data_IF_466021835985
#
_entry.id   IF_466021835985
#
_cell.length_a   1.000
_cell.length_b   1.000
_cell.length_c   1.000
_cell.angle_alpha   90.00
_cell.angle_beta   90.00
_cell.angle_gamma   90.00
#
_symmetry.space_group_name_H-M   'P 1'
#
loop_
_entity.id
_entity.type
_entity.pdbx_description
1 polymer ?
#
# COMPACT_ATOMS: atom_id res chain seq x y z
N UNK A 1 44.98 8.19 32.19
CA UNK A 1 45.00 8.74 30.98
C UNK A 1 44.93 7.23 29.98
N UNK A 2 43.82 6.72 29.68
CA UNK A 2 43.60 5.94 28.79
C UNK A 2 42.67 6.31 27.70
N UNK A 3 43.59 6.41 26.42
CA UNK A 3 43.51 6.83 24.96
C UNK A 3 42.17 6.05 24.54
N UNK A 4 41.33 6.22 24.39
CA UNK A 4 40.32 5.58 23.52
C UNK A 4 40.18 6.00 22.17
N UNK A 5 40.76 4.84 21.56
CA UNK A 5 41.22 5.38 19.59
C UNK A 5 39.88 5.44 18.88
N UNK A 6 39.72 5.57 18.05
CA UNK A 6 38.77 5.54 17.11
C UNK A 6 38.49 4.36 16.31
N UNK A 7 37.06 3.53 16.77
CA UNK A 7 36.88 2.89 15.60
C UNK A 7 36.66 3.05 14.62
N UNK A 8 37.16 2.90 13.25
CA UNK A 8 36.70 3.02 12.42
C UNK A 8 35.63 2.03 11.68
N UNK A 9 34.41 2.34 11.51
CA UNK A 9 33.52 1.48 11.10
C UNK A 9 33.67 1.50 9.78
N UNK A 10 34.09 -0.17 8.80
CA UNK A 10 34.69 0.56 7.22
C UNK A 10 32.95 0.02 7.15
N UNK A 11 32.31 1.35 6.45
CA UNK A 11 30.80 0.63 5.41
C UNK A 11 32.00 0.66 3.86
N UNK A 12 31.08 -1.28 4.04
CA UNK A 12 31.16 -1.99 2.75
C UNK A 12 30.25 -1.27 2.29
N UNK A 13 30.59 -0.18 1.07
CA UNK A 13 30.15 0.56 0.09
C UNK A 13 29.59 -1.09 -0.51
N UNK A 14 28.56 -1.38 -1.41
CA UNK A 14 27.96 -2.65 -2.53
C UNK A 14 28.13 -1.69 -3.61
N UNK A 15 29.63 -1.90 -4.33
CA UNK A 15 29.58 -1.79 -5.68
C UNK A 15 28.33 -1.49 -6.67
N UNK A 16 28.39 -0.19 -6.87
CA UNK A 16 26.88 -0.37 -7.94
C UNK A 16 27.23 -1.07 -8.77
N UNK A 17 26.18 -1.91 -9.07
CA UNK A 17 25.89 -2.56 -10.93
C UNK A 17 26.16 -1.97 -11.89
N UNK A 18 26.76 -1.85 -13.19
CA UNK A 18 26.88 -1.21 -14.08
C UNK A 18 25.59 -1.19 -14.70
N UNK A 19 25.12 -0.05 -14.81
CA UNK A 19 24.41 0.17 -15.36
C UNK A 19 23.98 -0.28 -16.73
N UNK A 20 23.48 -0.97 -17.26
CA UNK A 20 23.42 -1.21 -18.71
C UNK A 20 22.10 -0.59 -19.39
N UNK A 21 23.20 0.71 -19.84
CA UNK A 21 22.99 1.85 -20.64
C UNK A 21 21.94 1.75 -22.06
N UNK A 22 22.32 0.34 -22.81
CA UNK A 22 22.09 -0.21 -24.18
C UNK A 22 21.00 -1.30 -23.86
N UNK A 23 19.95 -1.02 -25.02
CA UNK A 23 19.67 -3.09 -25.16
C UNK A 23 20.04 -4.09 -25.96
N UNK A 24 19.72 -4.67 -25.68
CA UNK A 24 20.32 -6.20 -26.37
C UNK A 24 19.52 -6.45 -27.25
N UNK A 25 20.04 -7.34 -28.51
CA UNK A 25 18.68 -7.34 -29.62
C UNK A 25 17.40 -8.28 -29.30
N UNK A 26 17.49 -9.04 -28.15
CA UNK A 26 16.15 -9.68 -28.00
C UNK A 26 15.30 -8.41 -26.66
N UNK A 27 15.78 -8.06 -26.01
CA UNK A 27 15.43 -6.48 -25.51
C UNK A 27 15.10 -5.15 -26.73
N UNK A 28 15.43 -5.22 -27.77
CA UNK A 28 15.13 -4.13 -28.93
C UNK A 28 13.77 -5.21 -29.50
N UNK A 29 13.70 -6.37 -29.49
CA UNK A 29 12.82 -7.41 -29.87
C UNK A 29 11.28 -7.03 -28.66
N UNK A 30 11.78 -7.72 -27.82
CA UNK A 30 10.34 -7.08 -26.27
C UNK A 30 9.87 -5.79 -26.62
N UNK A 31 10.77 -4.72 -26.38
CA UNK A 31 10.22 -3.70 -26.67
C UNK A 31 9.14 -3.15 -27.95
N UNK A 32 9.99 -3.46 -28.73
CA UNK A 32 8.88 -3.55 -30.22
C UNK A 32 7.87 -4.06 -30.41
N UNK A 33 7.99 -5.66 -29.78
CA UNK A 33 6.96 -6.39 -29.67
C UNK A 33 5.50 -5.30 -28.83
N UNK A 34 6.25 -4.87 -27.84
CA UNK A 34 4.85 -4.17 -26.58
C UNK A 34 4.48 -3.21 -27.87
N UNK A 35 5.28 -2.23 -28.51
CA UNK A 35 4.56 -1.02 -29.22
C UNK A 35 3.50 -1.55 -30.01
N UNK A 36 3.66 -2.52 -30.71
CA UNK A 36 3.03 -2.94 -31.80
C UNK A 36 1.51 -3.76 -31.41
N UNK A 37 1.55 -4.24 -29.45
CA UNK A 37 -0.08 -4.83 -29.25
C UNK A 37 -0.25 -3.10 -28.12
N UNK A 38 0.42 -2.28 -28.61
CA UNK A 38 -0.49 -0.62 -28.17
C UNK A 38 -1.80 -0.78 -28.26
N UNK A 39 -2.20 -1.16 -29.41
CA UNK A 39 -3.99 -0.86 -29.97
C UNK A 39 -5.00 -2.22 -28.54
N UNK A 40 -4.39 -3.26 -28.65
CA UNK A 40 -4.52 -4.48 -27.63
C UNK A 40 -5.04 -4.59 -26.36
N UNK A 41 -4.08 -3.41 -25.71
CA UNK A 41 -3.87 -3.38 -24.21
C UNK A 41 -4.88 -2.23 -24.20
N UNK A 42 -4.94 -1.27 -24.77
CA UNK A 42 -5.82 0.01 -24.70
C UNK A 42 -7.40 -0.75 -24.81
N UNK A 43 -7.72 -1.43 -25.64
CA UNK A 43 -8.84 -2.35 -26.03
C UNK A 43 -8.96 -2.99 -24.62
N UNK A 44 -7.87 -4.12 -23.97
CA UNK A 44 -7.67 -5.16 -22.56
C UNK A 44 -8.28 -3.80 -21.76
N UNK A 45 -8.00 -2.76 -21.49
CA UNK A 45 -7.91 -2.39 -20.06
C UNK A 45 -9.41 -1.36 -20.72
N UNK A 46 -10.34 -0.78 -21.71
CA UNK A 46 -11.01 -0.52 -21.66
C UNK A 46 -12.32 -1.51 -21.17
N UNK A 47 -11.90 -2.66 -21.48
CA UNK A 47 -12.96 -3.99 -21.27
C UNK A 47 -12.77 -4.41 -19.68
N UNK A 48 -12.39 -4.17 -19.37
CA UNK A 48 -12.31 -4.41 -18.06
C UNK A 48 -12.45 -3.61 -17.18
N UNK A 49 -12.45 -1.88 -17.62
CA UNK A 49 -12.71 -0.87 -16.70
C UNK A 49 -14.31 -0.17 -16.84
N UNK A 50 -14.70 -1.07 -18.20
CA UNK A 50 -15.90 -1.43 -18.22
C UNK A 50 -16.90 -2.24 -17.57
N UNK A 51 -16.40 -2.58 -16.68
CA UNK A 51 -16.81 -3.66 -15.62
C UNK A 51 -16.89 -2.81 -14.45
N UNK A 52 -18.32 -2.71 -13.92
CA UNK A 52 -18.21 -1.67 -12.48
C UNK A 52 -17.58 -3.13 -11.57
N UNK A 53 -16.53 -2.63 -10.45
CA UNK A 53 -16.43 -3.60 -9.49
C UNK A 53 -15.12 -2.65 -8.40
N UNK A 54 -15.97 -1.71 -7.84
CA UNK A 54 -16.64 -1.66 -6.72
C UNK A 54 -16.42 -2.19 -5.42
N UNK A 55 -15.41 -2.46 -4.30
CA UNK A 55 -14.87 -3.10 -3.83
C UNK A 55 -16.29 -4.41 -3.06
N UNK A 56 -17.42 -3.47 -3.00
CA UNK A 56 -18.46 -4.11 -2.19
C UNK A 56 -19.03 -5.40 -3.51
N UNK A 57 -18.90 -4.81 -4.89
CA UNK A 57 -19.62 -5.59 -6.09
C UNK A 57 -18.80 -6.75 -5.98
N UNK A 58 -19.16 -7.51 -5.15
CA UNK A 58 -18.52 -8.82 -5.04
C UNK A 58 -18.37 -9.73 -6.93
N UNK A 59 -19.38 -9.52 -7.09
CA UNK A 59 -20.01 -9.80 -9.11
C UNK A 59 -19.14 -9.14 -9.81
N UNK A 60 -18.61 -7.88 -9.59
CA UNK A 60 -18.25 -7.22 -10.22
C UNK A 60 -16.75 -7.52 -10.30
N UNK A 61 -15.98 -7.69 -9.48
CA UNK A 61 -14.66 -8.18 -8.94
C UNK A 61 -14.51 -9.27 -9.19
N UNK A 62 -15.51 -10.14 -9.74
CA UNK A 62 -15.08 -11.66 -9.78
C UNK A 62 -15.63 -11.72 -11.41
N UNK A 63 -16.17 -11.03 -12.01
CA UNK A 63 -16.17 -10.82 -13.18
C UNK A 63 -14.69 -10.23 -14.10
N UNK A 64 -13.99 -9.03 -13.28
CA UNK A 64 -12.91 -8.67 -13.65
C UNK A 64 -11.72 -9.91 -13.55
N UNK A 65 -11.79 -10.58 -12.59
CA UNK A 65 -10.80 -11.40 -12.24
C UNK A 65 -10.98 -12.67 -13.13
N UNK A 66 -12.34 -13.35 -13.62
CA UNK A 66 -12.22 -13.74 -14.60
C UNK A 66 -11.85 -13.62 -16.44
N UNK A 67 -11.91 -12.01 -16.14
CA UNK A 67 -11.38 -11.89 -17.45
C UNK A 67 -9.63 -12.08 -17.17
N UNK A 68 -9.10 -11.35 -16.53
CA UNK A 68 -7.19 -11.91 -16.11
C UNK A 68 -7.43 -13.32 -16.08
N UNK A 69 -7.91 -14.04 -15.64
CA UNK A 69 -7.77 -15.70 -15.31
C UNK A 69 -7.46 -16.25 -16.66
N UNK A 70 -8.88 -16.29 -17.60
CA UNK A 70 -8.65 -16.70 -19.11
C UNK A 70 -7.41 -16.27 -19.55
N UNK A 71 -6.85 -14.64 -19.46
CA UNK A 71 -5.52 -14.27 -20.44
C UNK A 71 -4.60 -15.15 -19.87
N UNK A 72 -4.23 -15.07 -18.27
CA UNK A 72 -3.22 -15.67 -17.72
C UNK A 72 -3.37 -17.16 -17.91
N UNK A 73 -3.95 -18.18 -18.20
CA UNK A 73 -4.05 -19.31 -18.58
C UNK A 73 -3.84 -19.70 -20.02
N UNK A 74 -4.05 -18.83 -20.63
CA UNK A 74 -3.77 -18.47 -22.32
C UNK A 74 -2.09 -18.67 -22.30
N UNK A 75 -1.37 -17.83 -21.08
CA UNK A 75 0.01 -17.72 -21.18
C UNK A 75 0.62 -19.04 -20.26
N UNK A 76 0.00 -19.61 -19.68
CA UNK A 76 0.75 -21.30 -19.08
C UNK A 76 0.61 -20.95 -17.85
N UNK A 77 -0.28 -20.06 -16.76
CA UNK A 77 -0.12 -19.68 -15.83
C UNK A 77 -0.83 -20.78 -15.05
N UNK A 78 -0.69 -21.32 -13.87
CA UNK A 78 -1.85 -21.81 -12.73
C UNK A 78 -2.21 -20.99 -11.74
N UNK A 79 -3.59 -20.83 -12.89
CA UNK A 79 -4.39 -19.84 -11.84
C UNK A 79 -5.16 -20.67 -10.71
N UNK A 80 -5.65 -19.33 -9.99
CA UNK A 80 -6.43 -19.99 -8.34
C UNK A 80 -7.14 -18.79 -8.07
N UNK A 81 -8.47 -19.30 -7.56
CA UNK A 81 -9.23 -18.22 -7.09
C UNK A 81 -9.48 -18.20 -5.37
N UNK A 82 -8.72 -17.44 -4.85
CA UNK A 82 -8.98 -17.73 -3.09
C UNK A 82 -10.12 -17.09 -3.15
N UNK A 83 -11.45 -17.83 -2.87
CA UNK A 83 -12.50 -16.91 -2.32
C UNK A 83 -12.10 -16.38 -0.43
N UNK A 84 -13.11 -15.11 -0.58
CA UNK A 84 -13.29 -14.68 0.98
C UNK A 84 -14.34 -15.16 1.53
N UNK A 85 -14.27 -15.52 2.75
CA UNK A 85 -15.46 -15.52 3.65
C UNK A 85 -17.18 -14.97 3.18
N UNK A 86 -17.95 -15.51 3.32
CA UNK A 86 -19.26 -14.55 3.03
C UNK A 86 -19.39 -13.37 4.06
N UNK A 87 -19.07 -13.53 5.16
CA UNK A 87 -19.41 -12.74 6.24
C UNK A 87 -18.19 -11.50 5.75
N UNK A 88 -16.99 -11.79 5.39
CA UNK A 88 -16.88 -10.31 4.67
C UNK A 88 -16.86 -9.74 3.70
N UNK A 89 -17.69 -10.36 2.78
CA UNK A 89 -18.56 -9.54 2.25
C UNK A 89 -17.69 -8.91 1.05
N UNK A 90 -16.78 -9.69 0.54
CA UNK A 90 -15.50 -9.39 -0.42
C UNK A 90 -15.30 -10.58 -1.21
N UNK A 91 -14.81 -10.58 -2.55
CA UNK A 91 -15.10 -11.45 -4.21
C UNK A 91 -14.21 -12.01 -3.39
N UNK A 92 -12.98 -12.11 -3.18
CA UNK A 92 -11.83 -12.90 -3.25
C UNK A 92 -10.80 -12.39 -3.70
N UNK A 93 -9.36 -12.99 -4.22
CA UNK A 93 -8.42 -12.90 -4.77
C UNK A 93 -7.69 -14.00 -5.81
N UNK A 94 -7.38 -13.44 -7.08
CA UNK A 94 -6.57 -14.31 -7.62
C UNK A 94 -5.19 -14.01 -7.24
N UNK A 95 -4.88 -15.72 -7.48
CA UNK A 95 -3.22 -16.38 -7.36
C UNK A 95 -3.02 -16.80 -8.75
N UNK A 96 -1.78 -16.62 -9.58
CA UNK A 96 -0.97 -17.26 -10.57
C UNK A 96 0.05 -17.04 -10.57
N UNK A 97 0.42 -18.86 -11.04
CA UNK A 97 1.83 -19.36 -10.15
C UNK A 97 2.35 -19.47 -11.94
N UNK A 98 3.78 -18.98 -12.25
CA UNK A 98 4.40 -19.75 -13.59
C UNK A 98 5.63 -20.11 -12.65
N UNK A 99 6.14 -21.27 -13.31
CA UNK A 99 7.60 -22.21 -12.67
C UNK A 99 8.29 -22.29 -14.33
N UNK A 100 9.44 -21.17 -13.87
CA UNK A 100 10.51 -21.28 -15.30
C UNK A 100 12.09 -21.87 -14.78
N UNK A 101 12.89 -21.28 -14.26
CA UNK A 101 13.99 -21.84 -14.46
C UNK A 101 14.23 -22.01 -13.03
N UNK A 102 14.61 -23.37 -12.35
CA UNK A 102 15.09 -23.35 -10.68
C UNK A 102 16.43 -22.51 -10.36
N UNK A 103 16.36 -22.62 -9.11
CA UNK A 103 17.76 -21.64 -8.88
C UNK A 103 17.75 -19.99 -9.19
N UNK A 104 16.25 -19.26 -10.29
CA UNK A 104 16.49 -17.80 -10.63
C UNK A 104 15.37 -17.13 -9.87
N UNK A 105 15.20 -15.90 -9.99
CA UNK A 105 14.86 -14.71 -9.35
C UNK A 105 13.12 -15.45 -8.74
N UNK A 106 12.26 -15.54 -7.68
CA UNK A 106 11.21 -15.62 -7.90
C UNK A 106 10.58 -14.04 -7.86
N UNK A 107 9.58 -13.75 -8.57
CA UNK A 107 9.09 -12.47 -8.63
C UNK A 107 7.36 -12.73 -8.11
N UNK A 108 7.20 -11.74 -7.30
CA UNK A 108 5.71 -11.33 -7.24
C UNK A 108 5.36 -10.33 -7.53
N UNK A 109 4.43 -10.25 -8.26
CA UNK A 109 3.53 -9.31 -9.20
C UNK A 109 2.37 -8.86 -8.43
N UNK A 110 2.21 -7.44 -7.76
CA UNK A 110 1.00 -7.33 -7.30
C UNK A 110 0.07 -6.12 -7.76
N UNK A 111 -1.27 -6.57 -7.70
CA UNK A 111 -2.12 -5.78 -8.11
C UNK A 111 -3.72 -5.96 -7.26
N UNK A 112 -4.61 -4.84 -7.93
CA UNK A 112 -5.75 -5.19 -7.49
C UNK A 112 -7.21 -4.75 -8.46
N UNK A 113 -8.31 -5.64 -8.26
CA UNK A 113 -9.54 -5.34 -8.91
C UNK A 113 -10.70 -4.47 -9.14
N UNK A 114 -10.72 -4.48 -7.38
CA UNK A 114 -11.45 -3.15 -6.92
C UNK A 114 -11.31 -1.62 -7.12
N UNK A 115 -12.14 -0.98 -6.75
CA UNK A 115 -12.15 0.43 -7.16
C UNK A 115 -12.75 1.34 -5.61
N UNK A 116 -12.63 2.51 -5.29
CA UNK A 116 -13.05 2.87 -4.80
C UNK A 116 -14.49 3.27 -4.85
N UNK A 117 -14.64 3.97 -6.33
CA UNK A 117 -15.82 4.41 -6.79
C UNK A 117 -16.87 3.31 -7.55
N UNK A 118 -17.96 2.53 -7.54
CA UNK A 118 -18.38 2.44 -8.16
C UNK A 118 -18.89 3.22 -9.34
N UNK A 119 -18.74 2.64 -10.51
CA UNK A 119 -19.31 3.67 -11.82
C UNK A 119 -20.78 2.51 -12.46
N UNK A 120 -21.91 3.75 -12.56
CA UNK A 120 -23.01 3.38 -13.03
C UNK A 120 -22.91 2.30 -14.04
N UNK A 121 -21.96 2.46 -14.83
CA UNK A 121 -21.92 1.50 -16.37
C UNK A 121 -20.31 1.46 -16.50
N UNK A 122 -20.47 1.33 -17.70
CA UNK A 122 -19.13 1.24 -18.96
C UNK A 122 -18.65 2.90 -18.24
N UNK A 123 -17.22 2.61 -18.26
CA UNK A 123 -16.69 4.32 -17.36
C UNK A 123 -15.33 4.79 -18.38
N UNK A 124 -15.13 4.01 -19.54
CA UNK A 124 -14.25 4.16 -20.36
C UNK A 124 -14.59 5.38 -21.46
N UNK A 125 -14.18 6.45 -21.58
CA UNK A 125 -13.91 7.93 -22.47
C UNK A 125 -12.92 8.09 -23.01
N UNK A 126 -12.16 8.11 -24.00
CA UNK A 126 -11.59 8.21 -24.52
C UNK A 126 -11.40 9.65 -24.89
N UNK A 127 -10.24 10.20 -24.59
CA UNK A 127 -9.78 11.96 -24.74
C UNK A 127 -8.57 11.87 -25.46
N UNK A 128 -8.01 11.91 -26.68
CA UNK A 128 -7.03 11.69 -27.49
C UNK A 128 -5.77 10.79 -26.44
N UNK A 129 -5.35 11.45 -25.68
CA UNK A 129 -3.83 10.61 -25.01
C UNK A 129 -4.04 10.33 -24.10
N UNK A 130 -5.17 9.55 -23.06
CA UNK A 130 -5.84 9.95 -21.85
C UNK A 130 -7.48 9.03 -22.29
N UNK A 131 -8.04 8.45 -21.30
CA UNK A 131 -9.08 8.33 -21.15
C UNK A 131 -9.67 8.62 -19.53
N UNK A 132 -10.90 8.97 -19.61
CA UNK A 132 -11.53 8.96 -18.24
C UNK A 132 -12.09 7.30 -18.21
N UNK A 133 -11.46 7.20 -17.15
CA UNK A 133 -12.13 5.45 -16.97
C UNK A 133 -11.82 4.92 -15.47
N UNK A 134 -12.48 4.83 -14.37
CA UNK A 134 -12.54 4.44 -13.09
C UNK A 134 -11.51 3.30 -12.97
N UNK A 135 -10.60 3.18 -12.34
CA UNK A 135 -10.46 2.05 -12.07
C UNK A 135 -9.29 1.88 -13.25
N UNK A 136 -8.81 2.96 -14.16
CA UNK A 136 -7.92 2.95 -15.17
C UNK A 136 -6.73 3.14 -14.82
N UNK A 137 -6.28 4.34 -13.18
CA UNK A 137 -4.97 4.34 -12.88
C UNK A 137 -4.27 3.93 -11.77
N UNK A 138 -5.79 2.94 -11.28
CA UNK A 138 -5.87 2.75 -9.82
C UNK A 138 -6.96 1.48 -9.88
N UNK A 139 -6.45 0.24 -9.73
CA UNK A 139 -5.13 0.12 -10.88
C UNK A 139 -5.46 -0.93 -11.70
N UNK A 140 -6.38 -1.50 -12.42
CA UNK A 140 -6.78 -2.04 -13.24
C UNK A 140 -5.82 -1.81 -14.32
N UNK A 141 -5.27 -0.49 -14.68
CA UNK A 141 -3.97 -0.23 -15.91
C UNK A 141 -3.13 -0.80 -15.27
N UNK A 142 -2.42 -1.31 -13.74
CA UNK A 142 -1.41 -1.55 -13.47
C UNK A 142 -1.66 -3.30 -13.77
N UNK A 143 -3.07 -3.71 -13.69
CA UNK A 143 -3.13 -5.00 -14.14
C UNK A 143 -2.84 -5.74 -15.85
N UNK A 144 -2.78 -4.78 -16.41
CA UNK A 144 -2.99 -4.64 -17.51
C UNK A 144 -1.89 -4.36 -18.27
N UNK A 145 -1.02 -3.68 -17.35
CA UNK A 145 0.85 -3.61 -17.74
C UNK A 145 1.29 -4.85 -17.35
N UNK A 146 1.00 -5.43 -16.14
CA UNK A 146 1.43 -6.98 -15.73
C UNK A 146 1.24 -7.53 -16.84
N UNK A 147 -0.38 -7.91 -17.03
CA UNK A 147 -0.82 -8.75 -18.29
C UNK A 147 -0.18 -8.90 -19.21
N UNK A 148 0.54 -7.47 -20.25
CA UNK A 148 0.91 -7.40 -22.06
C UNK A 148 2.34 -7.67 -21.43
N UNK A 149 2.93 -7.20 -20.06
CA UNK A 149 4.84 -7.38 -20.06
C UNK A 149 4.87 -8.95 -19.93
N UNK A 150 3.63 -9.88 -19.32
CA UNK A 150 3.97 -11.05 -19.60
C UNK A 150 4.02 -11.90 -21.10
N UNK A 151 2.73 -11.10 -21.48
CA UNK A 151 2.31 -11.61 -22.85
C UNK A 151 3.41 -11.57 -23.89
N UNK A 152 4.21 -10.01 -23.74
CA UNK A 152 5.37 -10.08 -24.54
C UNK A 152 6.66 -10.68 -24.81
N UNK A 153 6.89 -10.81 -22.95
CA UNK A 153 7.87 -11.78 -22.86
C UNK A 153 7.91 -13.37 -23.07
N UNK A 154 6.44 -13.88 -23.34
CA UNK A 154 5.56 -14.95 -23.75
C UNK A 154 6.38 -15.06 -25.33
N UNK A 155 5.41 -13.81 -26.25
CA UNK A 155 6.06 -14.02 -27.40
C UNK A 155 7.73 -13.89 -27.65
N UNK A 156 8.20 -13.62 -27.04
CA UNK A 156 9.86 -13.58 -27.19
C UNK A 156 10.60 -14.38 -26.18
N UNK A 157 10.56 -15.38 -26.26
CA UNK A 157 10.57 -16.19 -25.70
C UNK A 157 11.35 -16.62 -24.03
N UNK A 158 10.89 -15.21 -23.39
CA UNK A 158 11.50 -15.35 -22.51
C UNK A 158 10.91 -15.54 -21.27
N UNK A 159 9.76 -15.48 -21.24
CA UNK A 159 8.91 -15.88 -19.79
C UNK A 159 8.70 -17.57 -19.40
N UNK A 160 9.08 -18.65 -20.36
CA UNK A 160 9.28 -19.98 -20.19
C UNK A 160 10.28 -20.25 -18.91
N UNK A 161 11.39 -18.98 -18.94
CA UNK A 161 12.54 -19.26 -18.06
C UNK A 161 12.48 -18.33 -16.76
N UNK A 162 11.10 -17.73 -16.14
CA UNK A 162 10.93 -16.78 -15.44
C UNK A 162 9.80 -17.46 -14.53
N UNK A 163 10.32 -17.26 -13.06
CA UNK A 163 9.41 -17.73 -11.66
C UNK A 163 8.62 -16.69 -11.43
N UNK A 164 7.61 -16.53 -11.98
CA UNK A 164 6.60 -15.61 -11.78
C UNK A 164 5.08 -15.80 -10.62
N UNK A 165 5.12 -15.38 -9.79
CA UNK A 165 3.25 -15.33 -9.34
C UNK A 165 3.10 -13.76 -9.14
N UNK A 166 1.78 -14.00 -9.91
CA UNK A 166 0.53 -12.98 -9.54
C UNK A 166 -0.18 -12.89 -9.05
N UNK A 167 -0.44 -11.64 -8.09
CA UNK A 167 -1.72 -11.61 -7.29
C UNK A 167 -2.41 -10.62 -7.31
N UNK A 168 -3.46 -10.69 -7.56
CA UNK A 168 -4.69 -9.33 -7.84
C UNK A 168 -5.68 -9.63 -6.78
N UNK A 169 -5.42 -8.69 -5.73
CA UNK A 169 -6.74 -8.51 -4.56
C UNK A 169 -7.94 -7.99 -5.09
N UNK A 170 -9.05 -8.64 -4.45
CA UNK A 170 -10.18 -7.98 -4.50
C UNK A 170 -10.93 -7.24 -3.99
N UNK A 171 -9.98 -6.15 -2.73
CA UNK A 171 -10.34 -5.38 -1.85
C UNK A 171 -9.20 -4.99 -1.22
N UNK A 172 -8.54 -4.01 -1.91
CA UNK A 172 -7.39 -3.44 -1.35
C UNK A 172 -7.78 -2.06 -1.12
N UNK A 173 -8.87 -1.49 -1.74
CA UNK A 173 -9.78 -0.22 -1.44
C UNK A 173 -10.57 -0.29 0.11
N UNK A 174 -11.03 -1.14 0.43
CA UNK A 174 -11.86 -1.55 1.22
C UNK A 174 -11.82 -3.10 1.93
N UNK A 175 -10.13 -3.33 2.46
CA UNK A 175 -10.55 -4.48 2.98
C UNK A 175 -11.30 -5.58 3.92
N UNK A 176 -11.28 -6.73 3.67
CA UNK A 176 -12.04 -7.56 4.34
C UNK A 176 -11.55 -7.58 5.84
N UNK A 177 -12.26 -8.10 6.70
CA UNK A 177 -11.98 -7.92 8.51
C UNK A 177 -12.20 -9.59 8.76
N UNK A 178 -11.10 -10.51 9.61
CA UNK A 178 -9.77 -9.48 9.75
C UNK A 178 -8.82 -9.53 8.76
N UNK A 179 -7.99 -8.28 8.82
CA UNK A 179 -7.65 -8.00 7.43
C UNK A 179 -6.49 -8.84 7.39
N UNK A 180 -5.40 -10.00 8.31
CA UNK A 180 -4.93 -11.10 8.55
C UNK A 180 -5.11 -12.28 7.47
N UNK A 181 -6.57 -12.41 7.58
CA UNK A 181 -7.21 -13.41 7.05
C UNK A 181 -7.41 -12.67 5.59
N UNK A 182 -7.50 -11.63 4.95
CA UNK A 182 -7.69 -10.62 3.63
C UNK A 182 -6.79 -10.91 3.36
N UNK A 183 -5.65 -10.57 3.41
CA UNK A 183 -4.01 -10.92 3.18
C UNK A 183 -3.51 -12.02 3.00
N UNK A 184 -3.89 -13.06 3.88
CA UNK A 184 -3.21 -14.15 3.98
C UNK A 184 -2.76 -14.97 2.64
N UNK A 185 -3.46 -14.63 1.43
CA UNK A 185 -3.09 -15.49 0.06
C UNK A 185 -2.38 -14.59 -0.34
N UNK A 186 -2.20 -13.30 -0.48
CA UNK A 186 -1.05 -12.11 -0.27
C UNK A 186 0.73 -12.48 0.20
N UNK A 187 0.29 -12.45 1.32
CA UNK A 187 1.64 -13.19 2.94
C UNK A 187 2.05 -14.40 2.16
N UNK A 188 1.12 -15.38 2.04
CA UNK A 188 1.37 -16.70 1.27
C UNK A 188 2.54 -16.37 -0.20
N UNK A 189 1.93 -16.01 -0.76
CA UNK A 189 2.81 -15.57 -1.98
C UNK A 189 4.08 -15.01 -1.61
N UNK A 190 4.15 -14.06 -0.82
CA UNK A 190 5.10 -13.50 -0.95
C UNK A 190 6.31 -14.51 0.11
N UNK A 191 5.54 -15.37 0.71
CA UNK A 191 6.89 -16.50 1.34
C UNK A 191 7.59 -16.86 0.29
N UNK A 192 7.01 -17.20 -0.96
CA UNK A 192 7.30 -18.18 -1.51
C UNK A 192 8.19 -17.38 -2.81
N UNK A 193 8.04 -16.36 -2.78
CA UNK A 193 8.88 -15.16 -3.84
C UNK A 193 9.94 -14.99 -2.87
N UNK A 194 10.73 -13.61 -4.35
CA UNK A 194 12.84 -13.24 -3.28
C UNK A 194 11.86 -11.84 -3.63
N UNK A 195 11.29 -11.20 -4.43
CA UNK A 195 11.37 -10.33 -4.49
C UNK A 195 9.88 -9.75 -4.97
N UNK A 196 9.36 -8.32 -4.43
CA UNK A 196 8.22 -7.71 -4.70
C UNK A 196 8.07 -6.65 -5.65
N UNK A 197 7.08 -6.87 -6.67
CA UNK A 197 6.42 -5.50 -7.56
C UNK A 197 4.90 -5.00 -7.73
N UNK A 198 4.56 -4.12 -6.89
CA UNK A 198 3.34 -3.56 -7.10
C UNK A 198 3.05 -2.38 -7.95
N UNK A 199 1.77 -2.59 -9.02
CA UNK A 199 1.45 -1.60 -10.22
C UNK A 199 0.56 -0.95 -9.57
N UNK A 200 0.49 -0.34 -8.41
CA UNK A 200 -0.28 0.96 -8.00
C UNK A 200 0.38 2.22 -8.72
N UNK A 201 -0.02 3.46 -8.98
CA UNK A 201 -0.14 4.43 -9.85
C UNK A 201 1.22 4.71 -10.05
N UNK A 202 1.41 5.12 -11.10
CA UNK A 202 3.08 5.17 -11.89
C UNK A 202 3.06 6.72 -11.96
N UNK A 203 4.29 6.80 -12.04
CA UNK A 203 4.79 8.22 -12.56
C UNK A 203 6.18 7.97 -13.81
N UNK A 204 6.93 9.27 -14.79
CA UNK A 204 7.40 8.99 -15.17
C UNK A 204 8.60 8.90 -14.79
N UNK A 205 8.89 10.06 -13.78
CA UNK A 205 10.28 9.70 -13.12
C UNK A 205 10.25 9.56 -11.37
N UNK A 206 9.42 8.82 -10.76
CA UNK A 206 9.87 8.77 -9.36
C UNK A 206 9.16 6.65 -9.56
N UNK A 207 9.50 6.36 -8.59
CA UNK A 207 8.95 4.89 -8.17
C UNK A 207 9.00 4.96 -6.46
N UNK A 208 8.18 4.39 -6.08
CA UNK A 208 7.89 4.48 -4.56
C UNK A 208 8.97 3.00 -4.08
N UNK A 209 9.93 3.39 -3.07
CA UNK A 209 11.34 2.28 -2.16
C UNK A 209 10.67 2.07 -1.43
N UNK A 210 9.66 3.20 -0.49
CA UNK A 210 9.03 3.02 0.87
C UNK A 210 7.56 4.10 1.35
N UNK A 211 7.02 2.91 2.60
CA UNK A 211 5.77 3.81 2.53
C UNK A 211 5.17 3.39 3.96
N UNK A 212 4.60 4.46 4.22
CA UNK A 212 4.32 4.85 6.00
C UNK A 212 3.64 3.38 5.67
N UNK A 213 3.26 2.95 6.96
CA UNK A 213 2.22 1.96 7.32
C UNK A 213 1.25 3.07 8.40
N UNK A 214 0.06 2.76 8.84
CA UNK A 214 -1.17 2.89 9.19
C UNK A 214 -1.71 2.05 10.44
N UNK A 215 -1.81 2.67 11.48
CA UNK A 215 -2.53 2.35 12.86
C UNK A 215 -3.89 3.54 13.08
N UNK A 216 -4.87 3.03 13.63
CA UNK A 216 -6.10 3.22 14.27
C UNK A 216 -5.76 3.55 16.05
N UNK A 217 -6.01 4.83 16.68
CA UNK A 217 -6.15 4.60 17.73
C UNK A 217 -7.17 5.23 18.39
N UNK A 218 -7.95 5.25 19.73
CA UNK A 218 -8.89 5.23 20.43
C UNK A 218 -9.05 5.67 21.98
N UNK A 219 -9.46 6.78 22.48
CA UNK A 219 -9.15 7.13 23.63
C UNK A 219 -10.75 7.19 24.25
N UNK A 220 -11.02 6.31 25.78
CA UNK A 220 -11.99 6.89 26.51
C UNK A 220 -11.64 7.58 27.68
N UNK A 221 -11.88 8.55 27.79
CA UNK A 221 -11.65 9.09 29.03
C UNK A 221 -13.09 9.45 29.70
N UNK A 222 -12.88 8.97 31.22
CA UNK A 222 -13.91 9.57 32.49
C UNK A 222 -13.73 10.29 33.32
N UNK A 223 -14.49 10.81 34.06
CA UNK A 223 -14.78 11.43 35.34
C UNK A 223 -16.08 11.60 35.46
N UNK A 224 -15.84 12.17 37.11
CA UNK A 224 -17.15 12.31 38.01
C UNK A 224 -18.31 12.92 37.42
N UNK A 225 -19.05 12.87 37.02
CA UNK A 225 -20.30 13.52 37.20
C UNK A 225 -20.83 14.20 38.35
N UNK A 226 -20.64 15.73 38.38
CA UNK A 226 -21.48 16.38 39.44
C UNK A 226 -22.31 17.86 38.88
N UNK A 227 -22.64 19.13 40.04
CA UNK A 227 -23.09 20.05 39.32
C UNK A 227 -21.27 20.93 38.91
N UNK A 228 -21.46 21.55 38.18
CA UNK A 228 -20.68 22.81 37.40
C UNK A 228 -19.86 23.18 38.76
N UNK A 229 -20.14 23.63 39.61
CA UNK A 229 -20.15 24.64 40.88
C UNK A 229 -18.57 23.88 41.67
N UNK A 230 -18.83 22.71 41.62
CA UNK A 230 -17.69 21.71 42.19
C UNK A 230 -16.44 21.31 40.78
N UNK A 231 -16.57 21.71 39.66
CA UNK A 231 -15.47 21.63 38.85
C UNK A 231 -14.03 21.77 39.40
N UNK A 232 -12.89 21.08 39.64
CA UNK A 232 -11.80 21.44 39.85
C UNK A 232 -11.29 21.01 41.26
N UNK A 233 -12.72 20.90 42.55
CA UNK A 233 -12.65 20.68 43.50
C UNK A 233 -12.18 19.21 43.67
N UNK A 234 -11.68 18.78 45.15
CA UNK A 234 -10.30 17.43 44.91
C UNK A 234 -11.67 16.60 45.49
N UNK A 235 -12.89 17.01 45.79
CA UNK A 235 -14.27 15.94 45.36
C UNK A 235 -14.53 15.64 44.36
N UNK A 236 -14.88 16.25 43.07
CA UNK A 236 -15.52 16.23 41.75
C UNK A 236 -14.46 15.67 40.76
N UNK A 237 -13.35 16.60 40.80
CA UNK A 237 -11.53 16.70 39.69
C UNK A 237 -12.28 17.59 38.75
N UNK A 238 -11.88 17.63 37.29
CA UNK A 238 -11.61 18.29 36.25
C UNK A 238 -12.66 17.18 35.13
N UNK A 239 -13.20 16.32 35.09
CA UNK A 239 -14.28 15.55 34.25
C UNK A 239 -13.64 15.53 33.36
N UNK A 240 -14.31 14.33 31.90
CA UNK A 240 -13.64 13.32 31.35
C UNK A 240 -12.89 14.63 30.12
N UNK A 241 -14.03 16.05 29.69
CA UNK A 241 -13.52 16.63 28.37
C UNK A 241 -12.48 17.02 28.99
N UNK A 242 -11.81 17.75 30.23
CA UNK A 242 -10.57 18.29 30.44
C UNK A 242 -9.57 17.24 30.43
N UNK A 243 -10.00 15.95 30.73
CA UNK A 243 -8.76 15.15 30.85
C UNK A 243 -8.37 14.69 29.52
N UNK A 244 -9.63 14.42 28.26
CA UNK A 244 -9.38 14.43 26.87
C UNK A 244 -8.81 15.15 26.34
N UNK A 245 -8.55 16.40 26.38
CA UNK A 245 -8.07 18.06 26.03
C UNK A 245 -6.62 18.06 26.27
N UNK A 246 -6.36 17.73 27.65
CA UNK A 246 -4.92 17.55 28.33
C UNK A 246 -4.31 16.19 27.33
N UNK A 247 -4.81 15.14 26.83
CA UNK A 247 -4.27 14.18 26.77
C UNK A 247 -3.91 14.32 25.06
N UNK A 248 -4.91 15.05 24.15
CA UNK A 248 -4.70 15.08 22.97
C UNK A 248 -3.13 16.32 22.81
N UNK A 249 -3.34 17.36 23.60
CA UNK A 249 -2.40 18.32 23.86
C UNK A 249 -1.12 17.76 23.99
N UNK A 250 -1.25 17.43 24.49
CA UNK A 250 -0.02 16.46 25.08
C UNK A 250 0.85 15.39 23.94
N UNK A 251 -0.12 15.04 23.17
CA UNK A 251 0.23 14.40 22.05
C UNK A 251 0.64 15.16 21.00
N UNK A 252 0.69 15.79 20.86
CA UNK A 252 0.78 17.60 20.16
C UNK A 252 1.93 17.95 20.72
N UNK A 253 2.16 18.09 22.10
CA UNK A 253 3.28 18.75 22.11
C UNK A 253 4.59 17.90 22.23
N UNK A 254 4.46 16.20 22.80
CA UNK A 254 5.50 15.60 22.80
C UNK A 254 5.83 14.76 21.50
N UNK A 255 5.15 14.34 20.64
CA UNK A 255 4.91 13.78 19.37
C UNK A 255 5.29 14.29 17.97
N UNK A 256 5.03 15.21 17.96
CA UNK A 256 5.01 16.01 16.64
C UNK A 256 6.25 16.44 16.27
N UNK A 257 6.90 16.53 14.79
CA UNK A 257 7.88 16.28 14.61
C UNK A 257 8.96 15.83 14.13
N UNK A 258 8.61 14.45 14.82
CA UNK A 258 9.26 13.29 14.09
C UNK A 258 9.31 13.19 12.84
N UNK A 259 9.96 13.01 11.57
CA UNK A 259 10.00 12.85 9.95
C UNK A 259 9.47 11.36 10.45
N UNK A 260 8.06 11.93 9.63
CA UNK A 260 7.13 10.70 8.35
C UNK A 260 6.37 9.98 9.32
N UNK A 261 6.48 10.68 11.20
CA UNK A 261 5.15 10.20 11.78
C UNK A 261 4.28 11.43 11.83
N UNK A 262 3.01 11.03 11.66
CA UNK A 262 2.12 11.80 11.68
C UNK A 262 1.11 10.74 12.80
N UNK A 263 -0.15 12.02 13.28
CA UNK A 263 -1.16 11.47 14.34
C UNK A 263 -2.47 12.22 14.00
N UNK A 264 -3.88 12.03 14.02
CA UNK A 264 -4.64 12.63 13.60
C UNK A 264 -5.43 12.48 14.37
N UNK A 265 -6.18 13.90 15.13
CA UNK A 265 -7.65 13.14 16.10
C UNK A 265 -8.64 13.50 14.94
N UNK A 266 -9.36 12.38 14.70
CA UNK A 266 -10.40 13.01 13.76
C UNK A 266 -11.44 12.84 14.24
N UNK A 267 -11.90 12.37 15.21
CA UNK A 267 -13.34 12.40 15.83
C UNK A 267 -13.34 12.40 17.24
N UNK A 268 -13.78 13.64 18.32
CA UNK A 268 -14.02 14.12 19.75
C UNK A 268 -15.21 14.24 19.98
N UNK A 269 -16.05 13.28 20.59
CA UNK A 269 -17.27 13.65 21.83
C UNK A 269 -17.20 13.96 23.08
N UNK A 270 -17.64 14.40 23.74
CA UNK A 270 -17.80 14.38 24.82
C UNK A 270 -19.29 14.57 25.86
N UNK A 271 -19.30 14.53 26.94
CA UNK A 271 -20.59 15.34 27.51
C UNK A 271 -20.93 14.29 28.81
N UNK A 272 -22.76 14.11 29.31
CA UNK A 272 -23.02 13.39 30.67
C UNK A 272 -23.25 12.06 29.96
N UNK A 273 -24.10 12.47 28.51
CA UNK A 273 -24.28 10.84 27.63
C UNK A 273 -23.15 11.08 26.73
N UNK A 274 -22.84 9.58 26.20
CA UNK A 274 -21.77 9.71 25.07
C UNK A 274 -21.94 8.17 24.28
N UNK A 275 -22.42 8.34 23.27
CA UNK A 275 -22.14 7.12 22.12
C UNK A 275 -21.60 7.36 21.10
N UNK A 276 -21.17 6.52 21.08
CA UNK A 276 -19.48 5.92 19.88
C UNK A 276 -20.18 5.03 18.86
N UNK A 277 -20.19 4.89 17.65
CA UNK A 277 -20.53 3.70 16.99
C UNK A 277 -18.55 3.57 16.50
N UNK A 278 -18.17 2.13 16.62
CA UNK A 278 -16.38 2.28 16.15
C UNK A 278 -16.67 1.93 14.91
N UNK A 279 -18.16 1.03 13.98
CA UNK A 279 -18.20 0.85 12.66
C UNK A 279 -18.40 1.66 11.68
N UNK A 280 -19.00 3.03 11.74
CA UNK A 280 -19.12 4.21 11.11
C UNK A 280 -18.49 5.47 11.72
N UNK A 281 -16.93 4.97 12.89
CA UNK A 281 -16.60 5.94 13.17
C UNK A 281 -17.76 7.25 13.69
N UNK A 282 -18.51 7.26 14.13
CA UNK A 282 -19.39 8.46 14.48
C UNK A 282 -19.84 8.58 15.92
N UNK A 283 -20.37 9.66 16.55
CA UNK A 283 -20.63 9.79 17.55
C UNK A 283 -22.15 11.00 17.75
N UNK A 284 -22.64 10.58 19.38
CA UNK A 284 -23.35 11.73 19.63
C UNK A 284 -23.27 11.95 21.29
N UNK A 285 -23.36 13.19 21.24
CA UNK A 285 -22.48 13.74 22.93
C UNK A 285 -24.36 14.45 23.42
N UNK A 286 -24.99 14.48 24.68
CA UNK A 286 -25.40 15.33 25.41
C UNK A 286 -25.06 15.32 26.54
N UNK A 287 -25.24 16.75 27.24
CA UNK A 287 -25.21 17.50 28.85
C UNK A 287 -25.77 18.67 28.49
N UNK A 288 -26.21 18.74 30.41
CA UNK A 288 -26.48 19.99 30.81
C UNK A 288 -25.39 21.34 30.81
N UNK A 289 -25.61 22.82 30.48
CA UNK A 289 -24.50 23.55 30.59
C UNK A 289 -23.56 23.19 32.01
N UNK A 290 -24.50 22.93 32.95
CA UNK A 290 -24.03 23.13 34.82
C UNK A 290 -23.93 21.75 35.09
N UNK A 291 -23.12 20.70 34.14
CA UNK A 291 -22.67 19.53 34.81
C UNK A 291 -21.67 19.26 33.73
N UNK A 292 -20.82 18.71 35.18
CA UNK A 292 -19.23 18.27 34.52
C UNK A 292 -19.95 16.77 34.29
N UNK A 293 -19.08 16.54 32.82
CA UNK A 293 -19.21 15.57 32.06
C UNK A 293 -18.76 14.26 32.61
N UNK A 294 -19.11 13.00 32.59
CA UNK A 294 -18.71 12.11 32.93
C UNK A 294 -18.26 11.45 31.56
N UNK A 295 -18.10 11.45 30.46
CA UNK A 295 -17.45 10.77 29.53
C UNK A 295 -17.06 11.71 28.04
N UNK A 296 -16.13 11.23 27.65
CA UNK A 296 -15.57 11.80 26.46
C UNK A 296 -14.37 10.73 25.60
N UNK A 297 -15.01 10.72 24.49
CA UNK A 297 -14.12 9.63 23.39
C UNK A 297 -13.45 10.26 22.35
N UNK A 298 -12.18 10.10 22.05
CA UNK A 298 -11.36 10.41 20.69
C UNK A 298 -11.09 9.16 19.77
N UNK A 299 -10.60 9.28 18.63
CA UNK A 299 -10.41 8.26 17.48
C UNK A 299 -9.12 9.16 16.84
N UNK A 300 -8.83 8.40 16.11
CA UNK A 300 -7.51 9.21 14.79
C UNK A 300 -6.52 8.29 14.12
N UNK A 301 -6.19 8.55 13.15
CA UNK A 301 -4.79 7.37 12.71
C UNK A 301 -3.42 8.10 13.05
N UNK A 302 -3.03 7.05 12.55
CA UNK A 302 -0.99 7.40 13.23
C UNK A 302 -0.32 6.84 12.20
N UNK A 303 0.43 7.48 11.48
CA UNK A 303 1.52 6.66 10.09
C UNK A 303 2.82 7.39 10.64
N UNK A 304 3.32 6.21 10.40
CA UNK A 304 4.67 5.20 10.57
C UNK A 304 5.82 4.90 9.57
N UNK A 305 6.85 4.88 10.16
CA UNK A 305 8.09 4.41 8.60
C UNK A 305 8.51 3.10 9.06
N UNK A 306 8.60 2.93 10.31
CA UNK A 306 9.01 1.29 10.77
C UNK A 306 8.31 1.04 12.09
N UNK A 307 8.03 -0.34 12.42
CA UNK A 307 7.69 -1.07 13.42
C UNK A 307 7.81 -0.32 14.58
N UNK A 308 9.41 0.06 15.21
CA UNK A 308 10.18 0.57 15.50
C UNK A 308 9.73 2.09 15.99
N UNK A 309 9.50 2.94 15.44
CA UNK A 309 8.49 4.18 15.14
C UNK A 309 7.19 3.72 16.19
N UNK A 310 6.51 2.87 15.36
CA UNK A 310 5.25 2.99 15.72
C UNK A 310 5.05 2.27 17.29
N UNK A 311 6.08 1.37 17.54
CA UNK A 311 5.96 1.04 18.96
C UNK A 311 6.59 1.86 20.03
N UNK A 312 7.76 2.54 20.03
CA UNK A 312 7.97 3.98 20.60
C UNK A 312 6.66 4.89 20.84
N UNK A 313 5.98 5.03 19.51
CA UNK A 313 5.36 6.07 19.93
C UNK A 313 3.68 5.74 20.30
N UNK A 314 3.64 4.54 20.45
CA UNK A 314 2.35 3.48 21.29
C UNK A 314 2.64 4.26 22.59
N UNK A 315 3.78 3.62 22.72
CA UNK A 315 3.73 3.22 24.05
C UNK A 315 4.26 4.80 24.78
N UNK A 316 4.63 5.98 24.55
CA UNK A 316 4.42 7.21 25.01
C UNK A 316 3.05 7.72 25.26
N UNK A 317 2.11 7.43 24.07
CA UNK A 317 1.04 7.51 24.27
C UNK A 317 0.39 7.20 25.62
N UNK A 318 0.83 5.62 25.79
CA UNK A 318 0.34 4.72 26.98
C UNK A 318 0.49 5.63 27.36
N UNK A 319 2.04 5.64 27.91
CA UNK A 319 2.35 6.65 29.10
C UNK A 319 1.87 8.22 29.34
N UNK A 320 1.35 9.11 28.26
CA UNK A 320 0.96 10.20 28.62
C UNK A 320 -1.06 9.74 29.04
N UNK A 321 -1.29 8.88 28.36
CA UNK A 321 -2.95 8.53 28.73
C UNK A 321 -2.82 8.37 30.42
N UNK A 322 -1.76 7.39 30.82
CA UNK A 322 -1.65 6.91 32.31
C UNK A 322 -1.50 8.03 33.40
N UNK A 323 -1.21 9.17 32.82
CA UNK A 323 -1.19 10.89 33.90
C UNK A 323 -2.87 11.28 33.61
N UNK A 324 -3.35 11.02 34.60
CA UNK A 324 -4.75 11.80 34.82
C UNK A 324 -4.79 12.75 35.76
N UNK A 325 -5.29 13.76 35.30
CA UNK A 325 -6.04 15.02 36.02
C UNK A 325 -6.73 14.56 37.45
N UNK A 326 -6.84 15.46 38.42
CA UNK A 326 -7.88 14.78 39.32
C UNK A 326 -9.17 14.60 39.26
N UNK A 327 -9.41 13.11 39.59
CA UNK A 327 -10.71 12.40 39.36
C UNK A 327 -11.25 12.46 38.50
N UNK A 328 -10.34 12.43 37.28
CA UNK A 328 -10.71 11.51 36.08
C UNK A 328 -9.79 10.16 35.70
N UNK A 329 -10.01 9.32 34.68
CA UNK A 329 -9.42 8.04 34.73
C UNK A 329 -9.17 8.19 32.75
N UNK A 330 -8.48 7.62 32.30
CA UNK A 330 -8.70 7.67 30.41
C UNK A 330 -7.99 5.73 29.92
N UNK A 331 -8.06 5.37 29.18
CA UNK A 331 -7.61 4.29 28.66
C UNK A 331 -7.30 4.86 26.82
N UNK A 332 -6.32 4.24 26.18
CA UNK A 332 -6.27 4.12 24.93
C UNK A 332 -6.06 3.19 24.17
N UNK A 333 -6.64 2.45 23.43
CA UNK A 333 -6.69 1.16 22.51
C UNK A 333 -5.81 1.68 21.12
N UNK A 334 -5.30 0.84 20.50
CA UNK A 334 -4.69 0.73 19.10
C UNK A 334 -5.26 -0.70 18.09
N UNK A 335 -5.91 -0.33 17.26
CA UNK A 335 -6.10 -1.03 16.05
C UNK A 335 -4.89 -1.13 15.07
N UNK A 336 -4.33 -2.45 14.73
CA UNK A 336 -3.45 -2.35 13.43
C UNK A 336 -4.20 -2.39 12.09
N UNK A 337 -3.57 -1.58 10.96
CA UNK A 337 -4.22 -1.49 9.83
C UNK A 337 -2.67 -2.14 8.58
N UNK A 338 -2.26 -1.12 7.94
CA UNK A 338 -1.16 -1.34 7.27
C UNK A 338 -0.07 -1.58 7.79
N UNK A 339 0.85 -2.96 7.98
CA UNK A 339 2.40 -2.65 7.50
C UNK A 339 3.23 -1.37 7.54
N UNK A 340 4.38 -0.82 7.94
CA UNK A 340 5.16 0.02 7.23
C UNK A 340 6.05 -0.58 5.62
N UNK A 341 6.87 -0.35 5.05
CA UNK A 341 7.61 -0.87 3.95
C UNK A 341 8.54 0.38 4.15
N UNK A 342 9.40 0.36 5.00
CA UNK A 342 10.92 0.80 5.31
C UNK A 342 11.85 0.89 3.88
N UNK A 343 12.86 1.94 4.05
CA UNK A 343 13.50 1.84 3.09
C UNK A 343 14.45 0.74 3.49
N UNK A 344 15.11 -0.07 2.84
CA UNK A 344 16.08 -1.54 2.24
C UNK A 344 17.15 -0.81 1.51
N UNK A 345 18.02 -1.33 1.40
CA UNK A 345 19.13 -1.18 0.35
C UNK A 345 18.51 -2.47 -0.68
N UNK A 346 17.89 -3.23 -0.67
CA UNK A 346 17.28 -4.19 -1.15
C UNK A 346 16.15 -3.72 -2.44
N UNK A 347 15.00 -2.65 -1.69
CA UNK A 347 14.49 -1.38 -2.13
C UNK A 347 15.01 -0.55 -3.27
N UNK A 348 16.32 0.13 -2.80
CA UNK A 348 17.03 0.90 -3.82
C UNK A 348 17.55 -0.24 -4.93
N UNK A 349 18.24 -1.49 -4.56
CA UNK A 349 18.75 -2.05 -5.84
C UNK A 349 17.53 -2.44 -6.63
N UNK A 350 16.54 -2.80 -6.47
CA UNK A 350 15.11 -2.77 -7.07
C UNK A 350 14.57 -1.63 -7.82
N UNK A 351 14.61 -0.67 -7.59
CA UNK A 351 15.11 0.83 -8.18
C UNK A 351 15.84 0.99 -9.14
N UNK A 352 16.89 0.71 -8.84
CA UNK A 352 18.35 1.06 -9.60
C UNK A 352 17.90 -0.08 -11.11
N UNK A 353 17.11 -1.36 -11.29
CA UNK A 353 17.01 -2.25 -11.99
C UNK A 353 16.29 -1.89 -13.05
N UNK A 354 14.89 -0.90 -12.60
CA UNK A 354 14.07 -0.26 -12.99
C UNK A 354 14.26 1.05 -13.33
N UNK A 355 14.69 1.77 -13.03
CA UNK A 355 15.81 3.18 -13.45
C UNK A 355 16.96 2.46 -14.67
N UNK A 356 17.40 1.73 -14.82
CA UNK A 356 18.26 1.11 -15.61
C UNK A 356 17.37 0.76 -16.87
N UNK A 357 16.56 -0.11 -16.65
CA UNK A 357 15.29 -0.15 -17.61
C UNK A 357 14.99 1.12 -18.21
N UNK A 358 14.78 1.92 -17.64
CA UNK A 358 13.93 3.25 -17.88
C UNK A 358 15.00 4.42 -19.28
N UNK A 359 15.99 3.78 -18.38
CA UNK A 359 16.96 4.73 -19.34
C UNK A 359 17.71 4.08 -20.41
N UNK A 360 17.76 2.77 -20.53
CA UNK A 360 17.73 1.79 -21.48
C UNK A 360 16.74 2.05 -22.79
N UNK A 361 15.22 2.31 -22.55
CA UNK A 361 14.32 2.28 -23.43
C UNK A 361 14.41 3.94 -23.80
N UNK A 362 14.88 4.61 -23.49
CA UNK A 362 15.02 6.70 -23.91
C UNK A 362 14.40 7.07 -22.72
N UNK A 363 13.50 6.49 -21.53
CA UNK A 363 12.86 7.19 -21.10
C UNK A 363 13.60 8.17 -19.77
N UNK A 364 14.39 7.95 -19.88
CA UNK A 364 15.21 8.75 -18.71
C UNK A 364 15.25 8.29 -17.23
N UNK A 365 16.06 9.19 -16.19
CA UNK A 365 15.65 8.46 -15.16
C UNK A 365 14.86 8.56 -14.07
N UNK A 366 15.00 7.46 -13.13
CA UNK A 366 13.76 7.32 -12.50
C UNK A 366 14.10 7.34 -10.85
N UNK A 367 14.14 8.55 -9.92
CA UNK A 367 14.31 8.48 -8.64
C UNK A 367 13.23 7.69 -7.52
N UNK A 368 13.62 7.65 -6.24
CA UNK A 368 12.80 7.58 -4.89
C UNK A 368 11.73 8.68 -5.19
N UNK A 369 10.69 7.96 -4.95
CA UNK A 369 9.97 8.78 -4.08
C UNK A 369 9.95 8.90 -2.52
N UNK A 370 9.72 10.40 -2.46
CA UNK A 370 9.67 10.97 -0.64
C UNK A 370 8.42 10.05 -0.19
N UNK A 371 8.20 8.82 0.78
CA UNK A 371 7.21 8.37 1.65
C UNK A 371 6.30 9.01 2.08
N UNK A 372 6.90 10.51 2.44
CA UNK A 372 5.69 11.31 3.18
C UNK A 372 4.36 11.42 1.88
N UNK A 373 4.43 11.32 0.70
CA UNK A 373 3.88 11.66 -0.28
C UNK A 373 3.00 10.35 -0.59
N UNK A 374 2.94 9.21 -0.40
CA UNK A 374 2.00 7.61 -0.53
C UNK A 374 1.33 7.55 0.85
N UNK A 375 0.38 6.80 0.90
CA UNK A 375 -0.58 6.09 1.40
C UNK A 375 0.31 4.53 1.88
N UNK A 376 -0.41 3.96 2.69
CA UNK A 376 -0.02 2.50 2.82
C UNK A 376 -0.50 2.14 1.28
N UNK A 377 -0.11 0.73 0.97
CA UNK A 377 -1.18 -0.15 -0.06
C UNK A 377 -0.30 -2.01 0.15
N UNK A 378 -1.10 -2.53 -0.64
CA UNK A 378 -0.86 -4.44 -0.74
C UNK A 378 0.67 -4.54 -0.88
N UNK A 379 1.63 -4.13 -1.35
CA UNK A 379 2.98 -4.33 -1.02
C UNK A 379 3.49 -4.36 0.47
N UNK A 380 2.99 -3.28 1.34
CA UNK A 380 3.07 -3.39 2.98
C UNK A 380 3.07 -4.70 3.84
N UNK A 381 2.12 -5.71 3.34
CA UNK A 381 1.91 -7.05 3.85
C UNK A 381 2.97 -7.96 3.54
N UNK A 382 3.96 -7.48 2.67
CA UNK A 382 5.10 -8.80 2.21
C UNK A 382 6.67 -7.90 2.67
N UNK A 383 6.79 -6.76 2.46
CA UNK A 383 7.67 -5.77 3.17
C UNK A 383 8.07 -5.87 4.60
N UNK A 384 7.70 -6.66 5.52
CA UNK A 384 8.59 -7.08 6.91
C UNK A 384 9.40 -7.94 6.23
N UNK A 385 9.39 -9.29 5.34
CA UNK A 385 10.07 -10.42 5.04
C UNK A 385 10.69 -10.08 3.61
N UNK A 386 10.29 -9.65 3.01
CA UNK A 386 11.01 -9.41 0.92
C UNK A 386 11.10 -7.92 1.13
N UNK A 387 12.18 -7.66 -0.17
CA UNK A 387 12.25 -6.32 -0.65
C UNK A 387 10.90 -6.04 -1.71
N UNK A 388 10.84 -4.76 -2.14
CA UNK A 388 9.53 -4.43 -3.26
C UNK A 388 10.30 -3.27 -3.74
N UNK A 389 9.37 -3.01 -4.50
CA UNK A 389 9.49 -1.72 -5.37
C UNK A 389 7.79 -1.46 -5.65
N UNK A 390 7.59 -0.25 -5.86
CA UNK A 390 5.87 0.25 -6.13
C UNK A 390 5.77 1.24 -6.87
N UNK A 391 5.01 1.66 -7.52
CA UNK A 391 4.03 2.64 -8.32
C UNK A 391 4.64 2.47 -9.84
N UNK A 392 4.33 1.49 -9.98
CA UNK A 392 4.85 0.68 -11.49
C UNK A 392 3.94 0.98 -12.71
N UNK A 393 2.73 1.34 -11.88
CA UNK A 393 1.67 0.70 -13.10
C UNK A 393 1.36 2.35 -13.64
N UNK A 394 0.02 1.90 -13.95
CA UNK A 394 -0.63 3.61 -14.91
C UNK A 394 -0.33 4.97 -14.41
N UNK A 395 0.05 5.61 -15.43
CA UNK A 395 0.28 7.36 -14.83
C UNK A 395 -0.99 7.58 -15.19
N UNK A 396 -1.82 8.43 -14.10
CA UNK A 396 -3.44 8.90 -13.93
C UNK A 396 -3.52 9.99 -13.23
N UNK A 397 -4.51 10.55 -13.04
CA UNK A 397 -4.90 11.26 -12.18
C UNK A 397 -6.48 11.44 -11.55
N UNK A 398 -7.18 11.62 -10.33
CA UNK A 398 -8.22 12.20 -9.82
C UNK A 398 -8.66 10.60 -9.63
N UNK A 399 -8.00 9.57 -9.20
CA UNK A 399 -7.93 8.48 -8.63
C UNK A 399 -9.15 8.53 -6.99
N UNK A 400 -9.71 7.78 -7.23
CA UNK A 400 -10.90 8.11 -5.74
C UNK A 400 -11.82 8.60 -6.13
N UNK A 401 -12.42 8.77 -7.54
CA UNK A 401 -13.60 9.80 -8.27
C UNK A 401 -13.78 9.44 -9.50
N UNK A 402 -14.85 10.00 -9.63
CA UNK A 402 -15.54 9.38 -10.99
C UNK A 402 -15.24 10.55 -12.36
N UNK A 403 -14.21 11.23 -11.86
CA UNK A 403 -13.81 11.96 -12.51
C UNK A 403 -12.00 11.51 -13.38
N UNK A 404 -11.68 10.25 -12.91
CA UNK A 404 -10.41 9.33 -12.79
C UNK A 404 -10.16 9.55 -14.05
N UNK A 405 -9.23 9.39 -14.25
CA UNK A 405 -8.03 9.36 -15.82
C UNK A 405 -6.86 8.93 -15.91
N UNK A 406 -6.35 7.65 -17.08
CA UNK A 406 -5.77 7.23 -17.11
C UNK A 406 -4.81 7.78 -18.67
N UNK A 407 -3.35 7.42 -18.60
CA UNK A 407 -2.68 8.23 -19.66
C UNK A 407 -2.74 7.11 -20.32
N UNK A 408 -2.74 7.05 -21.95
CA UNK A 408 -2.94 6.24 -22.93
C UNK A 408 -1.36 5.72 -23.26
N UNK A 409 -0.52 6.83 -23.30
CA UNK A 409 0.79 7.05 -24.15
C UNK A 409 1.76 6.25 -22.83
N UNK A 410 1.12 6.29 -21.73
CA UNK A 410 2.02 6.03 -20.39
C UNK A 410 1.87 4.94 -20.18
N UNK A 411 1.12 4.19 -20.40
CA UNK A 411 0.84 2.62 -20.61
C UNK A 411 1.71 1.69 -21.33
N UNK A 412 2.02 2.07 -22.86
CA UNK A 412 2.70 1.42 -23.73
C UNK A 412 4.22 1.67 -22.78
N UNK A 413 4.60 2.58 -22.42
CA UNK A 413 6.19 3.27 -21.75
C UNK A 413 6.09 2.55 -20.11
N UNK A 414 4.97 2.07 -19.53
CA UNK A 414 5.22 1.26 -18.46
C UNK A 414 5.06 0.08 -18.55
N UNK A 415 4.68 -0.66 -19.78
CA UNK A 415 4.64 -2.29 -19.89
C UNK A 415 5.56 -2.60 -20.53
N UNK A 416 6.56 -1.42 -21.12
CA UNK A 416 7.84 -1.75 -22.15
C UNK A 416 9.31 -1.83 -20.30
N UNK A 417 9.08 -0.68 -19.83
CA UNK A 417 9.76 -1.00 -18.24
C UNK A 417 9.44 -1.80 -17.41
N UNK A 418 8.32 -2.52 -17.04
CA UNK A 418 7.85 -3.36 -16.43
C UNK A 418 8.71 -4.79 -17.16
N UNK A 419 8.28 -5.16 -18.26
CA UNK A 419 8.84 -6.21 -19.40
C UNK A 419 10.42 -6.31 -19.26
N UNK A 420 11.32 -5.69 -19.38
CA UNK A 420 12.60 -5.15 -19.27
C UNK A 420 12.88 -5.22 -17.91
N UNK A 421 12.11 -4.55 -17.04
CA UNK A 421 12.76 -4.89 -15.44
C UNK A 421 12.73 -6.34 -14.80
N UNK A 422 11.07 -7.31 -15.56
CA UNK A 422 11.19 -8.67 -15.74
C UNK A 422 12.27 -9.26 -15.56
N UNK A 423 12.51 -9.75 -17.07
CA UNK A 423 13.33 -10.27 -17.85
C UNK A 423 14.89 -9.84 -17.14
N UNK A 424 15.16 -8.30 -16.66
CA UNK A 424 16.73 -8.80 -16.40
C UNK A 424 16.53 -8.99 -14.60
N UNK A 425 15.90 -8.80 -13.97
CA UNK A 425 15.30 -9.71 -12.46
C UNK A 425 15.55 -11.21 -12.90
N UNK A 426 14.72 -11.91 -13.70
CA UNK A 426 14.28 -13.08 -13.59
C UNK A 426 15.93 -13.52 -14.28
N UNK A 427 16.72 -13.29 -15.25
CA UNK A 427 18.16 -13.71 -15.62
C UNK A 427 18.52 -14.07 -14.16
N UNK A 428 18.61 -13.04 -12.85
CA UNK A 428 19.19 -13.33 -12.26
C UNK A 428 19.05 -14.46 -11.36
N UNK A 429 20.56 -15.44 -10.20
CA UNK A 429 19.98 -16.04 -9.22
C UNK A 429 19.20 -15.67 -7.86
N UNK A 430 18.38 -16.81 -7.80
CA UNK A 430 17.63 -16.14 -6.01
C UNK A 430 18.29 -15.58 -5.45
N UNK A 431 19.66 -16.05 -5.32
CA UNK A 431 20.03 -15.73 -3.88
C UNK A 431 20.99 -14.09 -4.03
N UNK A 432 20.50 -13.02 -4.68
CA UNK A 432 21.28 -12.20 -5.00
C UNK A 432 20.74 -11.32 -4.50
N UNK A 433 18.55 -12.02 -4.16
CA UNK A 433 17.47 -11.61 -3.61
C UNK A 433 17.11 -11.57 -2.20
N UNK A 434 18.06 -12.36 -2.04
CA UNK A 434 18.15 -12.68 -0.76
C UNK A 434 18.52 -12.32 0.63
N UNK A 435 18.01 -11.35 1.42
CA UNK A 435 18.16 -10.70 2.61
C UNK A 435 18.72 -11.10 3.46
N UNK A 436 20.20 -10.20 3.99
CA UNK A 436 20.70 -10.94 4.91
C UNK A 436 19.99 -10.59 6.25
N UNK A 437 19.92 -11.29 6.98
CA UNK A 437 20.11 -11.56 8.37
C UNK A 437 19.97 -10.70 8.75
N UNK A 438 19.40 -9.51 9.41
CA UNK A 438 19.97 -8.38 10.57
C UNK A 438 20.24 -7.20 10.22
N UNK A 439 19.22 -6.61 8.57
CA UNK A 439 19.64 -5.67 8.26
C UNK A 439 18.17 -4.94 9.00
N UNK A 440 18.19 -3.76 9.52
CA UNK A 440 16.96 -3.26 10.03
C UNK A 440 15.65 -3.09 9.18
#
# INVERSE_FOLDING_TARGET
MRTIGPAVSLLLLAAPLPAQTSLTRVEQTLRDTILSERADAIAYLRHVVDIPSGTLNVGGVQRVGAVFIASLDSLGFKTTWVPMSPEMRRAGHLVAEHAGQAGKARILLIGHFDTVVEPAGASFVREDSTARAVGGSDMKGGDVIILFALKALDEVGLLQDLNVTVVFTGDEEDPGSPLDVARAALIEAGHRSDVALAFEGGSRSIATVARRGSSAWRIVATGRQSHSAGVFSQGVGYGAIYELARILDAFRQQLAGEQYLTFNAATVVGGTDVAYDTVRESGTASSKLNIVPRSAFASGDLRFMTPEQLERTRERMRQIVAQHLPGTDAQIAFIDEYPAMPLTPGNQRLLAFYDSASQALGYGPVAPMDPGMRGAGDLSFVAPFMDGLEGLGALGSGAHSPAERVNLNALTMQTQRAALMLARIGARPAAEFARTAGAP
#
